data_IF_161775297615
#
_entry.id   IF_161775297615
#
_cell.length_a   1.000
_cell.length_b   1.000
_cell.length_c   1.000
_cell.angle_alpha   90.00
_cell.angle_beta   90.00
_cell.angle_gamma   90.00
#
_symmetry.space_group_name_H-M   'P 1'
#
loop_
_entity.id
_entity.type
_entity.pdbx_description
1 polymer ?
#
# COMPACT_ATOMS: atom_id res chain seq x y z
N UNK A 1 -2.79 12.38 1.68
CA UNK A 1 -2.03 10.64 1.86
C UNK A 1 -1.32 9.84 0.72
N UNK A 2 -0.44 9.71 0.77
CA UNK A 2 0.24 8.65 -0.40
C UNK A 2 1.01 7.36 0.77
N UNK A 3 0.46 6.17 -0.45
CA UNK A 3 1.10 5.40 0.62
C UNK A 3 1.54 4.13 -0.64
N UNK A 4 2.59 3.47 -0.19
CA UNK A 4 3.20 2.57 -1.02
C UNK A 4 3.57 1.44 -0.32
N UNK A 5 3.09 0.41 -1.15
CA UNK A 5 3.09 -1.36 -0.89
C UNK A 5 3.87 -2.09 -1.92
N UNK A 6 4.66 -2.27 -2.06
CA UNK A 6 5.66 -2.46 -2.96
C UNK A 6 6.55 -3.83 -2.29
N UNK A 7 5.54 -5.34 -2.32
CA UNK A 7 6.65 -6.25 -1.88
C UNK A 7 6.46 -7.47 -2.77
N UNK A 8 7.73 -7.41 -3.17
CA UNK A 8 8.33 -8.13 -3.97
C UNK A 8 7.99 -9.67 -3.61
N UNK A 9 7.43 -10.72 -4.40
CA UNK A 9 6.94 -11.71 -4.23
C UNK A 9 7.49 -12.85 -4.89
N UNK A 10 8.30 -14.38 -4.74
CA UNK A 10 8.73 -14.74 -5.90
C UNK A 10 8.32 -16.00 -6.22
N UNK A 11 8.68 -16.67 -6.95
CA UNK A 11 7.76 -17.51 -7.96
C UNK A 11 7.15 -18.65 -6.64
N UNK A 12 7.64 -19.23 -6.19
CA UNK A 12 7.23 -20.24 -4.66
C UNK A 12 5.88 -19.95 -4.56
N UNK A 13 5.69 -18.62 -4.13
CA UNK A 13 5.09 -17.82 -3.26
C UNK A 13 3.70 -18.17 -4.21
N UNK A 14 3.71 -18.44 -5.16
CA UNK A 14 2.56 -18.73 -6.27
C UNK A 14 2.49 -20.48 -6.87
N UNK A 15 2.99 -21.15 -5.68
CA UNK A 15 2.62 -22.47 -5.97
C UNK A 15 0.96 -22.81 -5.17
N UNK A 16 0.83 -21.92 -4.72
CA UNK A 16 -0.40 -22.02 -4.09
C UNK A 16 -1.42 -21.60 -5.56
N UNK A 17 -2.29 -22.70 -6.31
CA UNK A 17 -3.12 -21.86 -7.25
C UNK A 17 -3.98 -20.77 -6.71
N UNK A 18 -4.40 -20.62 -5.69
CA UNK A 18 -5.63 -19.68 -5.96
C UNK A 18 -5.27 -18.49 -5.64
N UNK A 19 -3.94 -18.05 -5.57
CA UNK A 19 -2.97 -16.58 -5.53
C UNK A 19 -3.10 -16.10 -7.06
N UNK A 20 -3.05 -17.64 -7.98
CA UNK A 20 -2.61 -16.76 -9.71
C UNK A 20 -4.26 -16.21 -9.88
N UNK A 21 -5.61 -16.75 -9.34
CA UNK A 21 -7.09 -16.45 -9.15
C UNK A 21 -7.40 -15.52 -9.04
N UNK A 22 -8.66 -15.29 -9.29
CA UNK A 22 -9.35 -13.68 -8.32
C UNK A 22 -9.81 -14.00 -7.18
N UNK A 23 -9.30 -12.85 -6.63
CA UNK A 23 -8.89 -12.48 -5.30
C UNK A 23 -7.38 -13.02 -4.54
N UNK A 24 -6.76 -13.18 -5.07
CA UNK A 24 -5.52 -13.60 -4.85
C UNK A 24 -4.62 -12.76 -5.14
N UNK A 25 -4.40 -11.80 -6.02
CA UNK A 25 -3.63 -10.57 -6.31
C UNK A 25 -3.72 -9.68 -5.17
N UNK A 26 -2.45 -8.70 -5.26
CA UNK A 26 -1.79 -7.68 -4.04
C UNK A 26 -3.07 -6.86 -3.92
N UNK A 27 -3.69 -6.82 -4.61
CA UNK A 27 -5.24 -6.01 -3.99
C UNK A 27 -6.14 -6.56 -2.93
N UNK A 28 -6.14 -7.75 -3.09
CA UNK A 28 -7.16 -8.24 -2.09
C UNK A 28 -6.44 -9.43 -0.96
N UNK A 29 -4.92 -9.40 -1.14
CA UNK A 29 -3.90 -9.77 -0.05
C UNK A 29 -3.77 -9.17 0.94
N UNK A 30 -3.03 -7.91 0.15
CA UNK A 30 -2.21 -6.66 0.99
C UNK A 30 -3.14 -5.51 0.70
N UNK A 31 -3.75 -5.04 0.02
CA UNK A 31 -4.01 -3.71 -0.22
C UNK A 31 -5.07 -3.89 1.00
N UNK A 32 -6.10 -4.91 0.96
CA UNK A 32 -7.19 -4.87 2.22
C UNK A 32 -6.64 -4.32 3.69
N UNK A 33 -5.29 -4.33 3.96
CA UNK A 33 -5.19 -3.90 5.05
C UNK A 33 -5.12 -2.23 5.41
N UNK A 34 -4.19 -1.98 3.78
CA UNK A 34 -4.37 -0.34 4.03
C UNK A 34 -5.44 0.40 3.75
N UNK A 35 -6.31 -0.41 3.11
CA UNK A 35 -7.82 0.48 3.07
C UNK A 35 -8.75 0.21 4.16
N UNK A 36 -8.72 -0.38 5.05
CA UNK A 36 -9.10 -0.84 6.58
C UNK A 36 -8.40 0.74 6.99
N UNK A 37 -6.90 0.52 7.34
CA UNK A 37 -6.31 1.57 8.12
C UNK A 37 -6.88 3.16 7.46
N UNK A 38 -6.62 3.44 6.21
CA UNK A 38 -6.91 4.16 5.86
C UNK A 38 -8.77 5.17 5.89
N UNK A 39 -9.59 3.93 6.23
CA UNK A 39 -11.03 4.33 6.26
C UNK A 39 -11.05 4.67 8.09
N UNK A 40 -10.07 4.04 8.67
CA UNK A 40 -9.94 4.44 10.21
C UNK A 40 -9.58 5.61 10.24
N UNK A 41 -8.39 6.36 9.70
CA UNK A 41 -7.56 7.20 9.92
C UNK A 41 -8.20 8.30 9.20
N UNK A 42 -9.16 8.12 7.84
CA UNK A 42 -9.57 9.21 6.90
C UNK A 42 -11.00 9.51 7.12
N UNK A 43 -11.44 8.37 7.74
CA UNK A 43 -13.25 8.26 7.66
C UNK A 43 -13.93 7.45 6.16
N UNK A 44 -15.24 7.49 5.88
CA UNK A 44 -15.47 6.34 4.75
C UNK A 44 -14.86 7.04 3.61
N UNK A 45 -14.46 6.26 2.74
CA UNK A 45 -14.36 6.16 1.07
C UNK A 45 -15.56 6.52 0.95
N UNK A 46 -15.73 7.87 -0.10
CA UNK A 46 -16.86 8.32 -1.31
C UNK A 46 -16.82 7.82 -2.93
N UNK A 47 -15.78 8.25 -3.40
CA UNK A 47 -14.73 7.65 -4.13
C UNK A 47 -13.75 6.93 -4.50
N UNK A 48 -13.81 5.87 -5.59
CA UNK A 48 -12.65 5.27 -6.05
C UNK A 48 -12.18 5.41 -7.32
N UNK A 49 -10.95 5.30 -8.05
CA UNK A 49 -10.90 5.41 -9.55
C UNK A 49 -9.32 4.52 -9.26
N UNK A 50 -9.63 3.46 -9.83
CA UNK A 50 -7.90 2.28 -10.17
C UNK A 50 -7.60 1.99 -11.35
N UNK A 51 -6.26 1.99 -11.53
CA UNK A 51 -5.56 0.76 -12.94
C UNK A 51 -4.93 0.09 -12.10
N UNK A 52 -5.05 -1.38 -12.59
CA UNK A 52 -4.02 -2.48 -12.54
C UNK A 52 -3.73 -2.98 -13.64
N UNK A 53 -2.86 -3.69 -13.77
CA UNK A 53 -2.05 -4.59 -14.47
C UNK A 53 -1.47 -5.51 -14.03
N UNK A 54 -1.58 -7.26 -14.84
CA UNK A 54 -1.39 -8.20 -14.85
C UNK A 54 0.37 -8.47 -15.60
N UNK A 55 1.09 -7.73 -16.88
CA UNK A 55 1.47 -7.39 -17.62
C UNK A 55 2.79 -8.63 -17.21
N UNK A 56 3.21 -8.60 -16.09
CA UNK A 56 4.64 -8.88 -15.73
C UNK A 56 4.55 -9.95 -15.27
N UNK A 57 3.73 -10.61 -14.49
CA UNK A 57 3.32 -12.41 -14.18
C UNK A 57 2.66 -12.87 -15.22
N UNK A 58 1.28 -12.39 -16.02
CA UNK A 58 0.79 -12.54 -16.74
C UNK A 58 -0.72 -14.28 -16.07
N UNK A 59 -0.68 -13.78 -14.92
CA UNK A 59 -2.12 -14.71 -14.12
C UNK A 59 -3.20 -13.95 -14.54
N UNK A 60 -4.20 -14.56 -13.81
CA UNK A 60 -5.57 -13.81 -13.95
C UNK A 60 -5.97 -12.35 -13.18
N UNK A 61 -5.05 -12.50 -12.10
CA UNK A 61 -5.44 -11.14 -11.17
C UNK A 61 -4.52 -10.56 -11.28
N UNK A 62 -3.80 -9.01 -10.96
CA UNK A 62 -3.47 -7.86 -10.96
C UNK A 62 -2.34 -8.25 -10.42
N UNK A 63 -0.72 -7.66 -10.84
CA UNK A 63 0.37 -7.59 -10.42
C UNK A 63 0.88 -6.37 -9.68
N UNK A 64 0.59 -5.35 -10.07
CA UNK A 64 0.45 -4.20 -9.99
C UNK A 64 -0.91 -3.18 -10.00
N UNK A 65 -0.76 -2.19 -9.13
CA UNK A 65 -2.04 -1.40 -8.97
C UNK A 65 -1.97 0.21 -8.77
N UNK A 66 -2.21 1.02 -9.07
CA UNK A 66 -2.36 2.61 -8.72
C UNK A 66 -4.10 2.75 -7.99
N UNK A 67 -4.11 3.33 -6.89
CA UNK A 67 -5.70 3.33 -6.70
C UNK A 67 -6.00 4.91 -6.24
N UNK A 68 -6.56 6.01 -6.13
CA UNK A 68 -6.88 7.07 -6.08
C UNK A 68 -8.19 6.57 -5.18
N UNK A 69 -8.41 7.33 -3.84
CA UNK A 69 -9.57 7.42 -2.66
C UNK A 69 -10.00 8.77 -2.38
N UNK A 70 -10.89 9.24 -2.30
CA UNK A 70 -11.94 10.13 -2.04
C UNK A 70 -12.72 10.07 -0.58
N UNK A 71 -12.22 10.59 0.20
CA UNK A 71 -13.25 10.69 1.17
C UNK A 71 -14.11 11.60 1.77
N UNK A 72 -15.03 11.31 2.79
CA UNK A 72 -16.08 12.00 2.77
C UNK A 72 -16.02 13.30 3.78
N UNK A 73 -14.69 13.35 4.36
CA UNK A 73 -13.98 14.63 5.38
C UNK A 73 -13.36 15.38 3.76
N UNK A 74 -13.09 14.97 2.42
CA UNK A 74 -12.81 15.84 1.48
C UNK A 74 -10.89 15.17 1.84
N UNK A 75 -10.60 14.57 2.02
CA UNK A 75 -9.03 14.16 2.44
C UNK A 75 -8.85 13.20 0.69
N UNK A 76 -7.85 13.48 0.34
CA UNK A 76 -7.33 12.35 -0.47
C UNK A 76 -6.06 11.57 -0.37
N UNK A 77 -6.29 10.34 -1.05
CA UNK A 77 -5.27 9.43 -0.91
C UNK A 77 -4.96 8.57 -2.07
N UNK A 78 -3.80 8.67 -2.54
CA UNK A 78 -3.11 7.77 -3.46
C UNK A 78 -2.09 6.40 -3.36
N UNK A 79 -2.54 5.68 -3.50
CA UNK A 79 -1.91 4.39 -3.06
C UNK A 79 -1.07 3.49 -4.17
N UNK A 80 -0.29 3.02 -4.66
CA UNK A 80 0.22 2.40 -5.23
C UNK A 80 0.93 1.16 -4.66
N UNK A 81 0.64 -0.29 -5.25
CA UNK A 81 0.56 -1.75 -4.92
C UNK A 81 1.46 -2.35 -5.68
N UNK A 82 2.33 -3.22 -5.48
CA UNK A 82 2.87 -4.16 -6.56
C UNK A 82 3.95 -5.56 -5.40
N UNK A 83 3.50 -6.58 -6.48
CA UNK A 83 4.14 -7.86 -5.96
C UNK A 83 5.56 -8.01 -7.09
N UNK A 84 5.49 -7.31 -8.05
CA UNK A 84 6.69 -7.77 -8.99
C UNK A 84 7.88 -6.62 -8.89
N UNK A 85 7.19 -5.88 -7.85
CA UNK A 85 8.95 -4.47 -7.84
C UNK A 85 9.50 -4.78 -6.10
N UNK A 86 10.78 -4.80 -6.56
CA UNK A 86 11.68 -4.56 -5.54
C UNK A 86 11.96 -3.65 -4.73
N UNK A 87 11.53 -3.24 -3.84
CA UNK A 87 11.46 -1.22 -3.21
C UNK A 87 11.26 -2.40 -1.75
N UNK A 88 12.12 -0.99 -0.83
CA UNK A 88 12.51 -1.07 0.27
C UNK A 88 11.15 -0.44 1.17
N UNK A 89 9.99 -0.03 0.08
CA UNK A 89 8.52 0.17 1.27
C UNK A 89 7.60 -0.70 1.10
N UNK A 90 7.06 -1.21 1.93
CA UNK A 90 5.97 -1.78 2.48
C UNK A 90 5.58 -1.73 3.93
N UNK A 91 4.92 -1.94 4.15
CA UNK A 91 4.26 -2.20 5.94
C UNK A 91 4.76 -3.80 6.37
N UNK A 92 5.38 -4.21 5.86
CA UNK A 92 5.94 -5.30 6.26
C UNK A 92 7.71 -5.09 6.14
N UNK A 93 8.04 -4.39 5.95
CA UNK A 93 9.44 -4.19 5.33
C UNK A 93 9.70 -3.00 6.18
N UNK A 94 8.96 -2.45 6.91
CA UNK A 94 9.09 -0.73 7.59
C UNK A 94 8.56 -0.98 8.89
N UNK A 95 8.03 -1.86 9.41
CA UNK A 95 7.42 -1.98 10.58
C UNK A 95 7.90 -2.33 11.73
N UNK A 96 9.01 -3.98 10.73
CA UNK A 96 9.55 -4.67 11.53
C UNK A 96 9.01 -5.62 12.63
N UNK A 97 7.32 -5.96 12.40
CA UNK A 97 6.64 -6.74 12.86
C UNK A 97 6.81 -8.10 12.67
N UNK A 98 7.11 -8.41 11.13
CA UNK A 98 7.13 -10.05 10.17
C UNK A 98 8.48 -10.11 10.40
N UNK A 99 9.40 -11.31 11.29
CA UNK A 99 10.50 -11.56 10.84
C UNK A 99 11.00 -12.44 9.77
N UNK A 100 9.92 -12.71 9.03
CA UNK A 100 10.32 -13.39 7.61
C UNK A 100 10.98 -12.31 6.54
N UNK A 101 10.78 -10.81 6.73
CA UNK A 101 11.28 -9.46 6.29
C UNK A 101 12.33 -9.16 6.52
N UNK A 102 13.21 -8.40 5.67
CA UNK A 102 14.24 -7.59 6.46
C UNK A 102 13.93 -6.32 6.90
N UNK A 103 13.90 -5.88 7.74
CA UNK A 103 13.76 -4.48 8.18
C UNK A 103 14.53 -3.18 7.38
N UNK A 104 13.97 -2.25 6.94
CA UNK A 104 14.26 -1.55 5.77
C UNK A 104 13.64 -0.53 7.17
N UNK A 105 14.91 0.85 6.87
CA UNK A 105 14.86 2.29 7.40
C UNK A 105 14.08 3.39 6.82
N UNK A 106 12.66 2.80 6.36
CA UNK A 106 11.95 3.42 5.08
C UNK A 106 10.70 4.07 5.79
N UNK A 107 9.78 4.58 5.00
CA UNK A 107 8.92 4.46 5.41
C UNK A 107 7.69 4.31 4.20
N UNK A 108 6.43 4.07 4.67
CA UNK A 108 5.69 3.38 3.40
C UNK A 108 4.26 4.35 3.39
N UNK A 109 4.09 5.06 4.34
CA UNK A 109 2.87 5.87 4.68
C UNK A 109 3.49 7.36 4.79
N UNK A 110 3.02 8.23 3.68
CA UNK A 110 2.57 9.68 3.95
C UNK A 110 2.04 10.23 3.89
N UNK A 111 1.52 11.36 4.84
CA UNK A 111 0.15 12.03 5.18
C UNK A 111 0.70 13.05 5.72
N UNK A 112 -0.21 14.28 5.13
CA UNK A 112 0.48 15.76 4.76
C UNK A 112 -1.24 16.10 5.71
N UNK A 113 -1.29 16.99 6.35
CA UNK A 113 -2.25 18.04 6.86
C UNK A 113 -1.81 19.66 6.81
N UNK A 114 -2.74 20.11 7.14
CA UNK A 114 -2.83 21.71 6.98
C UNK A 114 -1.68 22.55 7.55
N UNK A 115 -1.54 21.37 8.97
CA UNK A 115 -0.26 22.12 10.56
C UNK A 115 0.88 21.22 10.07
N UNK A 116 0.61 20.35 9.33
CA UNK A 116 2.10 19.63 9.65
C UNK A 116 1.78 18.11 8.74
N UNK A 117 2.78 17.21 8.62
CA UNK A 117 3.11 16.00 7.64
C UNK A 117 4.01 15.20 8.62
N UNK A 118 3.27 13.85 8.71
CA UNK A 118 4.08 12.56 9.13
C UNK A 118 4.12 11.71 8.39
N UNK A 119 5.68 11.23 8.54
CA UNK A 119 6.00 9.75 7.28
C UNK A 119 5.92 8.53 8.40
N UNK A 120 4.81 7.66 8.29
CA UNK A 120 4.62 6.30 8.98
C UNK A 120 5.34 5.07 8.25
N UNK A 121 6.00 4.03 9.15
CA UNK A 121 6.60 3.94 10.53
C UNK A 121 7.72 4.66 11.15
N UNK A 122 8.50 5.50 10.91
CA UNK A 122 10.01 6.13 11.12
C UNK A 122 9.13 7.49 11.70
N UNK A 123 7.47 7.92 11.92
CA UNK A 123 7.06 9.01 12.63
C UNK A 123 8.13 10.17 12.30
N UNK A 124 8.35 10.31 11.09
CA UNK A 124 9.31 11.77 10.61
C UNK A 124 7.85 12.83 10.91
N UNK A 125 8.02 13.80 11.60
CA UNK A 125 7.29 14.80 11.25
C UNK A 125 7.75 16.26 11.37
N UNK A 126 6.56 16.82 10.17
CA UNK A 126 7.30 18.35 10.00
C UNK A 126 5.99 19.34 10.09
N UNK A 127 6.21 20.30 10.61
CA UNK A 127 5.34 21.15 11.22
C UNK A 127 5.63 22.84 10.57
N UNK A 128 4.70 23.53 10.35
CA UNK A 128 5.18 25.08 9.92
C UNK A 128 4.96 25.80 11.67
N UNK A 129 6.03 26.60 11.70
CA UNK A 129 6.19 27.35 13.00
C UNK A 129 5.45 28.60 13.01
N UNK A 130 5.27 28.84 11.93
CA UNK A 130 3.82 30.04 11.92
C UNK A 130 4.67 31.07 10.63
#
# INVERSE_FOLDING_TARGET
MCIRDRLYKNKDWYKEKWRIKKGGGPLGINLVHDIDLICYLLGPITYVQATTSNKIRNYEVEDTAIVNFTFRSGALCTLSVSDTIVAPYSYELTAGENPAYPITNQSAYFIGGTKGSIQFPNLKHWYNKG
#
